data_IF_004496923665
#
_entry.id   IF_004496923665
#
_cell.length_a   1.000
_cell.length_b   1.000
_cell.length_c   1.000
_cell.angle_alpha   90.00
_cell.angle_beta   90.00
_cell.angle_gamma   90.00
#
_symmetry.space_group_name_H-M   'P 1'
#
loop_
_entity.id
_entity.type
_entity.pdbx_description
1 polymer ?
#
# COMPACT_ATOMS: atom_id res chain seq x y z
N UNK A 1 35.49 -5.11 -2.17
CA UNK A 1 34.78 -5.14 -3.58
C UNK A 1 34.63 -3.80 -4.04
N UNK A 2 34.92 -3.19 -5.26
CA UNK A 2 34.72 -1.70 -5.76
C UNK A 2 33.19 -1.61 -6.35
N UNK A 3 32.27 -0.57 -6.13
CA UNK A 3 31.27 -0.46 -6.46
C UNK A 3 30.89 -1.37 -7.90
N UNK A 4 32.05 -0.51 -8.76
CA UNK A 4 31.83 -1.38 -10.29
C UNK A 4 31.69 -2.85 -10.71
N UNK A 5 32.97 -3.90 -9.62
CA UNK A 5 32.62 -4.71 -9.13
C UNK A 5 31.05 -5.56 -9.10
N UNK A 6 30.09 -4.65 -8.33
CA UNK A 6 29.07 -5.28 -7.87
C UNK A 6 28.12 -4.84 -8.89
N UNK A 7 28.25 -3.74 -9.70
CA UNK A 7 27.76 -3.22 -11.20
C UNK A 7 27.67 -4.61 -12.36
N UNK A 8 29.09 -5.01 -12.35
CA UNK A 8 29.28 -5.89 -13.36
C UNK A 8 27.90 -7.70 -12.65
N UNK A 9 28.42 -7.64 -11.60
CA UNK A 9 27.47 -8.62 -10.91
C UNK A 9 25.74 -8.47 -11.27
N UNK A 10 25.37 -7.35 -10.85
CA UNK A 10 24.22 -6.93 -10.86
C UNK A 10 23.76 -7.36 -12.45
N UNK A 11 24.31 -6.46 -13.34
CA UNK A 11 23.89 -6.44 -15.01
C UNK A 11 23.96 -8.04 -15.54
N UNK A 12 25.05 -9.04 -15.03
CA UNK A 12 25.10 -10.71 -15.16
C UNK A 12 23.53 -11.62 -14.55
N UNK A 13 23.46 -10.90 -13.56
CA UNK A 13 22.23 -11.53 -12.65
C UNK A 13 20.86 -11.05 -13.44
N UNK A 14 21.00 -9.62 -13.85
CA UNK A 14 19.64 -9.09 -15.18
C UNK A 14 19.65 -9.97 -16.20
N UNK A 15 20.78 -10.21 -16.95
CA UNK A 15 20.85 -10.73 -18.07
C UNK A 15 20.22 -12.57 -17.99
N UNK A 16 21.21 -13.12 -16.71
CA UNK A 16 20.62 -14.54 -16.46
C UNK A 16 19.07 -14.48 -16.16
N UNK A 17 18.43 -13.01 -15.53
CA UNK A 17 16.79 -12.91 -15.14
C UNK A 17 15.98 -13.26 -16.22
N UNK A 18 16.27 -12.32 -17.70
CA UNK A 18 16.00 -12.36 -18.90
C UNK A 18 15.98 -13.42 -19.49
N UNK A 19 16.95 -14.08 -19.48
CA UNK A 19 17.03 -15.49 -20.35
C UNK A 19 15.55 -16.57 -20.08
N UNK A 20 15.13 -17.06 -21.07
CA UNK A 20 13.72 -17.03 -21.65
C UNK A 20 13.79 -18.69 -21.45
N UNK A 21 15.04 -19.14 -21.10
CA UNK A 21 15.12 -20.40 -20.43
C UNK A 21 15.20 -20.82 -19.23
N UNK A 22 15.46 -20.09 -18.23
CA UNK A 22 15.41 -19.71 -16.73
C UNK A 22 14.62 -20.45 -16.10
N UNK A 23 14.59 -21.44 -15.55
CA UNK A 23 13.56 -22.58 -14.78
C UNK A 23 13.24 -21.60 -13.25
N UNK A 24 11.68 -22.07 -12.57
CA UNK A 24 11.39 -21.26 -11.47
C UNK A 24 12.63 -21.70 -10.77
N UNK A 25 13.16 -22.66 -10.05
CA UNK A 25 14.21 -22.56 -8.86
C UNK A 25 15.21 -21.85 -9.44
N UNK A 26 15.96 -21.47 -10.60
CA UNK A 26 17.22 -20.37 -11.02
C UNK A 26 16.66 -19.34 -10.43
N UNK A 27 15.30 -18.85 -11.16
CA UNK A 27 14.39 -17.43 -10.61
C UNK A 27 14.54 -16.83 -9.53
N UNK A 28 14.26 -17.62 -8.69
CA UNK A 28 14.11 -17.98 -6.93
C UNK A 28 15.85 -17.27 -6.99
N UNK A 29 16.74 -18.22 -7.07
CA UNK A 29 18.19 -17.99 -6.58
C UNK A 29 18.77 -16.77 -7.27
N UNK A 30 18.15 -16.16 -8.59
CA UNK A 30 18.63 -15.03 -9.12
C UNK A 30 18.28 -13.86 -8.25
N UNK A 31 16.72 -14.20 -7.45
CA UNK A 31 16.26 -12.99 -6.91
C UNK A 31 16.84 -12.58 -6.00
N UNK A 32 17.32 -13.78 -4.62
CA UNK A 32 17.91 -13.46 -3.83
C UNK A 32 19.56 -13.14 -3.75
N UNK A 33 19.78 -13.63 -5.27
CA UNK A 33 21.22 -12.74 -5.02
C UNK A 33 21.27 -11.33 -5.83
N UNK A 34 20.05 -10.85 -5.93
CA UNK A 34 19.74 -9.42 -7.02
C UNK A 34 19.60 -8.82 -5.40
N UNK A 35 18.82 -9.43 -4.56
CA UNK A 35 18.55 -8.50 -3.50
C UNK A 35 20.07 -8.73 -2.12
N UNK A 36 20.86 -9.65 -2.11
CA UNK A 36 22.15 -9.61 -2.10
C UNK A 36 23.29 -8.52 -2.38
N UNK A 37 22.97 -8.33 -3.92
CA UNK A 37 23.91 -7.44 -4.19
C UNK A 37 23.33 -5.64 -4.14
N UNK A 38 22.26 -5.84 -3.50
CA UNK A 38 20.90 -4.35 -3.31
C UNK A 38 21.76 -4.12 -2.14
N UNK A 39 21.64 -4.63 -1.10
CA UNK A 39 22.96 -4.67 0.40
C UNK A 39 24.08 -4.48 0.37
N UNK A 40 24.67 -4.85 -0.54
CA UNK A 40 26.18 -4.64 -0.99
C UNK A 40 26.41 -3.27 -1.25
N UNK A 41 25.29 -3.13 -2.25
CA UNK A 41 25.42 -1.60 -3.11
C UNK A 41 25.00 -0.58 -1.98
N UNK A 42 24.09 -0.67 -1.15
CA UNK A 42 23.61 0.29 0.10
C UNK A 42 24.55 0.38 0.63
N UNK A 43 25.83 0.23 0.55
CA UNK A 43 26.80 0.41 1.77
C UNK A 43 27.93 0.92 0.85
N UNK A 44 27.91 1.29 -0.06
CA UNK A 44 28.61 2.12 -1.28
C UNK A 44 28.87 3.75 -0.99
N UNK A 45 29.35 4.69 -1.22
CA UNK A 45 29.13 5.98 -1.15
C UNK A 45 28.57 6.47 -2.99
N UNK A 46 27.39 7.45 -2.62
CA UNK A 46 26.98 7.75 -3.55
C UNK A 46 27.78 8.15 -5.13
N UNK A 47 27.30 7.07 -5.79
CA UNK A 47 27.94 7.35 -7.13
C UNK A 47 27.73 8.66 -7.95
N UNK A 48 28.05 9.66 -8.34
CA UNK A 48 28.45 10.67 -9.01
C UNK A 48 28.64 10.38 -10.61
N UNK A 49 29.07 9.31 -11.06
CA UNK A 49 29.53 9.40 -12.44
C UNK A 49 27.87 8.93 -13.21
N UNK A 50 27.87 10.20 -14.08
CA UNK A 50 26.29 10.39 -14.90
C UNK A 50 26.26 9.17 -16.15
N UNK A 51 27.84 8.26 -16.84
CA UNK A 51 27.63 7.34 -17.49
C UNK A 51 26.89 6.03 -15.99
N UNK A 52 27.22 5.50 -15.14
CA UNK A 52 27.05 4.64 -14.47
C UNK A 52 25.72 4.95 -13.76
N UNK A 53 25.34 6.26 -13.54
CA UNK A 53 24.10 6.00 -13.22
C UNK A 53 22.82 6.10 -14.18
N UNK A 54 23.08 6.49 -15.68
CA UNK A 54 22.43 5.81 -16.37
C UNK A 54 22.22 4.38 -17.40
N UNK A 55 23.35 3.79 -16.65
CA UNK A 55 23.56 2.65 -16.73
C UNK A 55 22.68 1.67 -15.71
N UNK A 56 22.67 2.34 -14.25
CA UNK A 56 22.10 1.63 -13.34
C UNK A 56 20.21 2.13 -13.62
N UNK A 57 20.00 3.77 -14.38
CA UNK A 57 18.44 4.10 -14.45
C UNK A 57 18.30 2.44 -15.26
N UNK A 58 18.58 2.80 -16.24
CA UNK A 58 18.43 1.42 -17.56
C UNK A 58 17.52 0.20 -16.99
N UNK A 59 18.83 -0.20 -16.26
CA UNK A 59 18.47 -1.74 -15.31
C UNK A 59 17.75 -1.60 -15.07
N UNK A 60 17.43 -0.72 -13.73
CA UNK A 60 16.12 -0.27 -12.82
C UNK A 60 14.47 -0.62 -13.64
N UNK A 61 14.58 0.19 -14.88
CA UNK A 61 13.48 0.05 -15.89
C UNK A 61 13.36 -1.50 -16.68
N UNK A 62 14.65 -1.81 -17.17
CA UNK A 62 14.59 -2.99 -17.52
C UNK A 62 14.52 -3.96 -17.09
N UNK A 63 14.28 -4.24 -15.03
CA UNK A 63 13.86 -5.47 -14.38
C UNK A 63 12.27 -4.82 -13.96
N UNK A 64 12.10 -3.55 -13.83
CA UNK A 64 10.59 -3.18 -13.89
C UNK A 64 9.76 -3.92 -14.95
N UNK A 65 10.20 -3.41 -16.34
CA UNK A 65 9.44 -4.41 -17.73
C UNK A 65 9.44 -5.29 -17.63
N UNK A 66 10.35 -6.14 -16.93
CA UNK A 66 10.32 -7.66 -17.55
C UNK A 66 9.40 -8.19 -16.35
N UNK A 67 9.74 -7.65 -15.12
CA UNK A 67 8.37 -8.52 -14.09
C UNK A 67 7.40 -8.06 -14.65
N UNK A 68 6.79 -6.48 -15.33
CA UNK A 68 5.69 -6.33 -15.65
C UNK A 68 4.81 -7.55 -17.10
N UNK A 69 6.31 -7.49 -18.20
CA UNK A 69 5.88 -8.53 -19.00
C UNK A 69 5.45 -10.31 -18.65
N UNK A 70 6.43 -10.51 -17.79
CA UNK A 70 6.74 -11.78 -17.72
C UNK A 70 5.54 -12.15 -16.56
N UNK A 71 4.63 -11.16 -15.44
CA UNK A 71 4.35 -11.76 -14.49
C UNK A 71 2.62 -12.17 -14.76
N UNK A 72 2.33 -11.86 -16.36
CA UNK A 72 1.17 -12.47 -16.59
C UNK A 72 1.32 -14.12 -16.60
N UNK A 73 1.35 -14.07 -15.21
CA UNK A 73 0.44 -15.42 -14.52
C UNK A 73 0.90 -16.66 -14.52
N UNK A 74 2.26 -16.97 -15.14
CA UNK A 74 2.84 -18.75 -15.58
C UNK A 74 4.48 -18.61 -15.16
N UNK A 75 4.83 -17.89 -14.58
CA UNK A 75 6.27 -18.05 -14.79
C UNK A 75 7.11 -17.76 -13.43
N UNK A 76 6.80 -17.02 -12.11
CA UNK A 76 7.45 -16.78 -11.36
C UNK A 76 6.26 -16.81 -9.88
N UNK A 77 7.01 -17.17 -9.03
CA UNK A 77 6.35 -17.02 -7.35
C UNK A 77 6.11 -15.90 -7.12
N UNK A 78 4.94 -15.39 -6.68
CA UNK A 78 4.93 -13.64 -5.75
C UNK A 78 6.11 -13.28 -5.24
N UNK A 79 6.97 -13.68 -4.53
CA UNK A 79 8.26 -13.70 -3.81
C UNK A 79 9.14 -12.86 -4.68
N UNK A 80 8.97 -13.98 -6.02
CA UNK A 80 10.28 -13.85 -6.97
C UNK A 80 9.84 -12.29 -7.40
N UNK A 81 8.68 -12.18 -7.99
CA UNK A 81 8.11 -10.80 -8.38
C UNK A 81 8.38 -9.67 -7.52
N UNK A 82 7.92 -9.65 -6.31
CA UNK A 82 8.07 -8.86 -5.65
C UNK A 82 9.57 -8.32 -4.95
N UNK A 83 10.63 -9.33 -5.09
CA UNK A 83 12.32 -9.14 -5.06
C UNK A 83 13.04 -8.35 -6.29
N UNK A 84 12.16 -8.73 -7.39
CA UNK A 84 13.03 -7.95 -8.46
C UNK A 84 12.31 -6.81 -8.87
N UNK A 85 11.04 -6.75 -8.37
CA UNK A 85 10.55 -5.27 -8.33
C UNK A 85 11.02 -3.99 -7.11
N UNK A 86 11.28 -4.48 -6.08
CA UNK A 86 12.46 -4.18 -5.09
C UNK A 86 13.72 -3.70 -5.50
N UNK A 87 14.47 -4.46 -6.19
CA UNK A 87 15.43 -4.23 -7.07
C UNK A 87 15.38 -3.54 -7.77
N UNK A 88 14.19 -3.40 -8.48
CA UNK A 88 14.03 -2.24 -9.87
C UNK A 88 13.86 -0.78 -9.12
N UNK A 89 13.05 -0.49 -8.22
CA UNK A 89 12.62 0.24 -7.13
C UNK A 89 14.13 1.02 -6.80
N UNK A 90 14.75 0.38 -6.08
CA UNK A 90 16.16 0.97 -5.61
C UNK A 90 16.85 1.46 -6.36
N UNK A 91 17.01 0.58 -7.54
CA UNK A 91 17.92 0.97 -9.32
C UNK A 91 17.56 2.12 -9.34
N UNK A 92 16.11 2.39 -9.68
CA UNK A 92 15.69 4.09 -9.98
C UNK A 92 15.88 5.03 -8.87
N UNK A 93 16.04 5.28 -7.63
CA UNK A 93 15.87 5.74 -6.20
C UNK A 93 17.29 6.42 -6.54
N UNK A 94 18.39 5.62 -6.63
CA UNK A 94 20.09 5.45 -6.95
C UNK A 94 19.90 6.69 -8.14
N UNK A 95 19.87 6.02 -9.19
CA UNK A 95 20.17 6.52 -10.49
C UNK A 95 19.67 8.02 -10.42
N UNK A 96 18.44 8.41 -10.32
CA UNK A 96 17.65 9.96 -10.18
C UNK A 96 18.50 10.59 -8.65
N UNK A 97 19.44 10.42 -8.35
CA UNK A 97 19.56 11.26 -6.93
C UNK A 97 20.14 12.69 -7.38
N UNK A 98 19.73 12.93 -8.42
CA UNK A 98 20.17 14.80 -8.87
C UNK A 98 18.50 15.37 -9.57
N UNK A 99 17.77 14.40 -10.31
CA UNK A 99 16.85 14.61 -10.87
C UNK A 99 15.84 14.76 -10.19
N UNK A 100 15.27 15.42 -9.35
CA UNK A 100 13.88 15.45 -8.24
C UNK A 100 12.46 16.13 -8.79
N UNK A 101 12.38 15.61 -10.18
CA UNK A 101 11.53 16.87 -10.96
C UNK A 101 10.19 16.10 -10.15
N UNK A 102 9.21 16.68 -10.50
CA UNK A 102 7.90 16.39 -9.92
C UNK A 102 7.53 15.17 -10.15
N UNK A 103 7.56 14.71 -11.95
CA UNK A 103 7.46 13.67 -12.49
C UNK A 103 8.13 12.57 -12.28
N UNK A 104 9.30 12.60 -11.62
CA UNK A 104 10.14 11.23 -11.15
C UNK A 104 9.82 11.44 -9.87
N UNK A 105 9.53 11.95 -9.17
CA UNK A 105 9.03 11.63 -7.58
C UNK A 105 7.49 11.17 -7.47
N UNK A 106 6.77 11.64 -9.04
CA UNK A 106 5.16 11.14 -8.68
C UNK A 106 5.36 9.46 -9.04
N UNK A 107 6.17 9.20 -9.89
CA UNK A 107 6.68 7.44 -10.33
C UNK A 107 7.58 6.83 -9.27
N UNK A 108 8.18 7.60 -8.73
CA UNK A 108 8.95 7.11 -7.31
C UNK A 108 7.71 6.78 -6.51
N UNK A 109 6.53 7.58 -5.83
CA UNK A 109 5.99 7.30 -5.16
C UNK A 109 4.77 6.05 -5.84
N UNK A 110 4.40 6.04 -6.51
CA UNK A 110 3.73 4.88 -7.22
C UNK A 110 4.44 3.84 -7.20
N UNK A 111 5.78 3.69 -7.28
CA UNK A 111 6.31 2.14 -7.74
C UNK A 111 6.58 1.89 -6.02
N UNK A 112 6.63 2.80 -5.09
CA UNK A 112 7.30 2.47 -3.79
C UNK A 112 5.77 1.66 -3.56
N UNK A 113 4.77 2.89 -3.53
CA UNK A 113 3.65 2.08 -2.77
C UNK A 113 2.88 0.61 -3.43
N UNK A 114 3.43 0.48 -4.85
CA UNK A 114 3.33 -0.82 -5.64
C UNK A 114 4.08 -2.22 -4.89
N UNK A 115 5.64 -1.62 -4.92
CA UNK A 115 6.01 -3.09 -3.92
C UNK A 115 5.79 -2.87 -3.07
N UNK A 116 5.62 -1.93 -2.14
CA UNK A 116 5.28 -2.16 -0.38
C UNK A 116 4.11 -2.85 -0.26
N UNK A 117 3.28 -2.66 -1.29
CA UNK A 117 1.53 -3.44 -1.27
C UNK A 117 2.17 -5.30 -1.47
N UNK A 118 3.03 -5.58 -2.60
CA UNK A 118 3.25 -6.67 -2.82
C UNK A 118 3.82 -7.34 -2.15
N UNK A 119 4.79 -6.74 -1.11
CA UNK A 119 5.58 -7.28 0.32
C UNK A 119 4.37 -7.64 1.09
N UNK A 120 3.64 -6.86 1.62
CA UNK A 120 2.50 -6.82 2.49
C UNK A 120 1.55 -8.15 1.75
N UNK A 121 1.54 -8.22 0.59
CA UNK A 121 0.95 -9.52 0.57
C UNK A 121 1.67 -11.00 0.83
N UNK A 122 2.86 -10.48 0.69
CA UNK A 122 4.02 -11.75 0.72
C UNK A 122 3.94 -12.05 2.27
N UNK A 123 3.31 -11.20 3.54
CA UNK A 123 3.68 -11.05 4.92
C UNK A 123 4.67 -10.78 5.42
N UNK A 124 5.88 -9.82 4.18
CA UNK A 124 6.95 -9.42 4.66
C UNK A 124 6.76 -7.85 5.30
N UNK A 125 6.65 -7.42 6.42
CA UNK A 125 6.27 -6.41 7.22
C UNK A 125 6.92 -5.12 7.48
N UNK A 126 8.36 -5.96 7.10
CA UNK A 126 9.45 -4.41 7.42
C UNK A 126 9.88 -4.23 6.23
N UNK A 127 10.14 -5.02 4.91
CA UNK A 127 10.44 -4.34 3.74
C UNK A 127 8.62 -3.69 3.11
N UNK A 128 7.91 -3.64 3.60
CA UNK A 128 6.57 -2.68 3.23
C UNK A 128 6.68 -2.09 3.64
N UNK A 129 7.38 -1.89 5.00
CA UNK A 129 6.74 -0.67 5.74
C UNK A 129 7.95 0.37 5.38
N UNK A 130 9.31 -0.37 4.87
CA UNK A 130 10.53 0.67 4.44
C UNK A 130 9.89 1.18 2.95
N UNK A 131 9.65 0.42 1.92
CA UNK A 131 8.62 0.97 0.74
C UNK A 131 7.68 1.91 1.11
N UNK A 132 6.96 1.51 2.36
CA UNK A 132 6.02 3.10 2.17
C UNK A 132 6.15 4.07 3.00
N UNK A 133 7.98 4.18 3.91
CA UNK A 133 8.61 4.95 3.94
C UNK A 133 9.26 5.71 3.12
N UNK A 134 9.72 5.14 1.65
CA UNK A 134 10.09 6.18 0.52
C UNK A 134 8.88 6.51 -0.18
N UNK A 135 7.81 5.86 -0.09
CA UNK A 135 7.03 6.91 -0.80
C UNK A 135 6.08 7.31 -0.11
N UNK A 136 5.88 7.92 1.38
CA UNK A 136 6.28 9.21 1.98
C UNK A 136 6.84 10.44 1.79
N UNK A 137 8.42 9.74 1.95
CA UNK A 137 9.45 10.87 1.59
C UNK A 137 9.21 11.23 -0.02
N UNK A 138 8.78 10.39 -1.04
CA UNK A 138 8.68 11.76 -2.43
C UNK A 138 7.34 12.08 -2.04
N UNK A 139 6.30 12.00 -1.47
CA UNK A 139 4.85 13.01 -0.95
C UNK A 139 5.55 14.33 -0.36
N UNK A 140 6.10 14.31 0.42
CA UNK A 140 6.67 15.14 1.10
C UNK A 140 7.30 16.55 0.57
N UNK A 141 8.57 15.82 -0.42
CA UNK A 141 9.40 16.06 -1.30
C UNK A 141 8.47 16.71 -2.11
N UNK A 142 7.67 15.83 -2.85
CA UNK A 142 6.39 16.62 -3.86
C UNK A 142 5.72 17.85 -3.49
N UNK A 143 5.42 17.95 -2.00
CA UNK A 143 4.36 19.20 -1.39
C UNK A 143 5.54 20.02 -1.32
N UNK A 144 6.69 20.15 -0.56
CA UNK A 144 7.40 21.45 -0.61
C UNK A 144 7.64 21.59 -1.84
N UNK A 145 8.20 21.28 -2.69
CA UNK A 145 8.15 21.60 -4.56
C UNK A 145 7.52 22.43 -4.89
N UNK A 146 5.93 21.90 -4.48
CA UNK A 146 4.22 22.71 -4.83
C UNK A 146 4.67 23.98 -4.00
N UNK A 147 4.73 23.84 -2.80
CA UNK A 147 4.90 25.03 -2.26
C UNK A 147 5.44 26.07 -2.75
N UNK A 148 6.65 25.65 -3.09
CA UNK A 148 7.99 26.88 -3.23
C UNK A 148 7.84 27.26 -4.63
N UNK A 149 7.06 26.84 -5.73
CA UNK A 149 7.13 26.95 -7.22
C UNK A 149 5.87 27.32 -7.76
N UNK A 150 4.63 27.39 -6.61
CA UNK A 150 3.17 28.38 -6.93
C UNK A 150 2.80 27.81 -8.56
N UNK A 151 2.82 26.14 -8.32
CA UNK A 151 3.24 25.78 -9.64
C UNK A 151 1.61 25.58 -9.79
N UNK A 152 1.14 25.69 -11.05
CA UNK A 152 -0.73 25.49 -11.56
C UNK A 152 -0.28 23.99 -11.88
N UNK A 153 -0.41 22.84 -11.12
CA UNK A 153 -0.90 21.68 -11.24
C UNK A 153 -2.26 22.01 -11.86
N UNK A 154 -2.66 20.70 -12.61
CA UNK A 154 -3.98 20.13 -12.94
C UNK A 154 -4.40 19.73 -11.25
N UNK A 155 -5.44 19.59 -10.91
CA UNK A 155 -6.18 19.52 -10.12
C UNK A 155 -6.27 17.65 -9.68
N UNK A 156 -5.91 16.88 -11.06
CA UNK A 156 -6.13 15.51 -11.36
C UNK A 156 -4.89 15.13 -11.13
N UNK A 157 -3.70 15.62 -10.87
CA UNK A 157 -2.54 14.96 -10.28
C UNK A 157 -2.27 15.31 -9.06
N UNK A 158 -2.43 16.35 -8.35
CA UNK A 158 -2.72 16.75 -6.81
C UNK A 158 -3.45 15.21 -6.42
N UNK A 159 -4.55 15.07 -6.92
CA UNK A 159 -5.70 13.80 -6.54
C UNK A 159 -5.09 12.43 -6.84
N UNK A 160 -4.39 12.35 -7.13
CA UNK A 160 -3.83 11.18 -7.45
C UNK A 160 -2.64 10.80 -6.62
N UNK A 161 -1.91 12.14 -6.49
CA UNK A 161 -0.81 11.70 -5.05
C UNK A 161 -1.18 11.63 -3.93
N UNK A 162 -2.52 12.41 -3.79
CA UNK A 162 -3.47 12.33 -2.10
C UNK A 162 -3.80 10.81 -2.31
N UNK A 163 -4.00 10.19 -3.24
CA UNK A 163 -4.61 8.79 -3.54
C UNK A 163 -3.71 7.68 -2.88
N UNK A 164 -3.02 8.05 -3.73
CA UNK A 164 -1.50 7.05 -3.10
C UNK A 164 -0.87 7.26 -1.83
N UNK A 165 -0.81 8.61 -1.30
CA UNK A 165 -0.69 8.45 0.16
C UNK A 165 -1.61 8.18 0.90
N UNK A 166 -2.72 8.48 0.83
CA UNK A 166 -4.03 7.34 1.60
C UNK A 166 -3.85 6.04 1.40
N UNK A 167 -3.49 5.69 0.63
CA UNK A 167 -3.51 4.27 0.47
C UNK A 167 -1.87 3.69 1.32
N UNK A 168 -0.83 4.81 1.46
CA UNK A 168 -0.60 4.15 1.85
C UNK A 168 -0.16 3.82 3.37
N UNK A 169 -0.65 5.38 4.12
CA UNK A 169 -1.25 5.14 5.16
C UNK A 169 -2.35 4.14 5.73
N UNK A 170 -3.15 3.99 4.85
CA UNK A 170 -4.26 2.38 5.40
C UNK A 170 -3.53 1.19 5.43
N UNK A 171 -1.97 1.02 4.36
CA UNK A 171 -1.44 -0.01 4.67
C UNK A 171 -0.26 0.27 5.91
N UNK A 172 -0.22 1.33 6.07
CA UNK A 172 0.74 1.31 7.32
C UNK A 172 -0.14 1.02 8.67
N UNK A 173 -1.49 1.64 8.53
CA UNK A 173 -2.21 1.00 9.69
C UNK A 173 -2.12 -0.72 10.17
N UNK A 174 -2.43 -1.45 8.87
CA UNK A 174 -2.40 -2.84 8.78
C UNK A 174 -1.15 -3.43 9.16
N UNK A 175 -0.18 -3.18 8.51
CA UNK A 175 1.05 -3.25 9.54
C UNK A 175 0.88 -2.95 10.66
N UNK A 176 0.45 -2.03 11.74
CA UNK A 176 0.72 -1.68 13.16
C UNK A 176 -0.46 -2.91 13.79
N UNK A 177 -1.24 -3.19 12.69
CA UNK A 177 -2.34 -4.26 13.32
C UNK A 177 -1.50 -5.61 13.57
N UNK A 178 -1.36 -5.75 12.35
CA UNK A 178 -0.14 -7.26 12.45
C UNK A 178 0.88 -7.10 13.65
N UNK A 179 1.23 -5.85 13.90
CA UNK A 179 1.99 -5.52 14.94
C UNK A 179 1.84 -5.75 16.49
N UNK A 180 0.07 -6.15 16.86
CA UNK A 180 -0.79 -5.45 17.94
C UNK A 180 -0.50 -4.08 18.61
N UNK A 181 0.02 -3.04 17.29
CA UNK A 181 0.16 -1.79 17.94
C UNK A 181 -0.83 -1.29 17.43
N UNK A 182 -2.31 -1.29 18.25
CA UNK A 182 -3.54 -0.31 18.00
C UNK A 182 -3.53 0.94 17.60
N UNK A 183 -2.76 1.77 18.72
CA UNK A 183 -2.66 3.41 19.07
C UNK A 183 -2.11 3.48 17.63
N UNK A 184 -0.81 3.14 16.86
CA UNK A 184 -0.34 3.70 15.87
C UNK A 184 -0.97 3.06 14.46
N UNK A 185 -1.55 1.76 14.62
CA UNK A 185 -2.90 2.03 13.39
C UNK A 185 -3.61 2.85 13.31
N UNK A 186 -4.07 3.50 14.62
CA UNK A 186 -5.26 4.31 14.22
C UNK A 186 -4.75 6.19 14.02
N UNK A 187 -3.69 5.74 14.13
CA UNK A 187 -2.61 7.45 13.80
C UNK A 187 -2.63 7.32 12.34
N UNK A 188 -2.52 6.00 12.13
CA UNK A 188 -2.37 6.19 10.62
C UNK A 188 -3.43 6.15 9.76
N UNK A 189 -4.37 5.60 10.28
CA UNK A 189 -5.75 5.29 9.96
C UNK A 189 -6.13 6.78 10.03
N UNK A 190 -6.09 7.51 10.50
CA UNK A 190 -6.56 9.21 10.93
C UNK A 190 -5.74 9.79 10.18
N UNK A 191 -4.55 9.89 9.66
CA UNK A 191 -3.78 10.58 8.43
C UNK A 191 -4.80 10.00 7.51
N UNK A 192 -4.96 8.68 6.91
CA UNK A 192 -5.81 8.20 5.96
C UNK A 192 -6.84 9.06 5.27
N UNK A 193 -7.47 9.42 6.21
CA UNK A 193 -9.13 10.04 7.00
C UNK A 193 -8.74 11.61 6.32
N UNK A 194 -7.99 12.29 6.65
CA UNK A 194 -7.60 13.21 6.37
C UNK A 194 -7.50 13.93 4.87
N UNK A 195 -6.69 12.32 4.32
CA UNK A 195 -7.02 12.75 3.11
C UNK A 195 -8.18 12.48 1.76
N UNK A 196 -9.13 12.10 3.20
CA UNK A 196 -10.08 11.64 2.63
C UNK A 196 -11.67 12.42 1.91
N UNK A 197 -11.69 12.35 0.80
CA UNK A 197 -12.99 12.98 -0.03
C UNK A 197 -14.20 12.31 -0.37
N UNK A 198 -15.15 12.81 0.97
CA UNK A 198 -16.21 12.26 1.71
C UNK A 198 -17.04 11.73 -0.01
N UNK A 199 -17.70 10.55 0.29
CA UNK A 199 -18.46 10.04 -0.92
C UNK A 199 -18.08 9.56 -2.27
N UNK A 200 -16.76 9.23 -2.24
CA UNK A 200 -15.30 9.40 -3.50
C UNK A 200 -14.63 7.44 -3.65
N UNK A 201 -14.29 7.02 -4.79
CA UNK A 201 -13.72 5.76 -4.58
C UNK A 201 -13.16 5.48 -3.22
N UNK A 202 -12.27 6.63 -3.08
CA UNK A 202 -11.16 6.10 -1.88
C UNK A 202 -12.28 6.31 -0.33
N UNK A 203 -13.21 7.03 -0.41
CA UNK A 203 -14.30 6.26 0.84
C UNK A 203 -14.52 5.00 0.85
N UNK A 204 -15.18 5.12 -0.64
CA UNK A 204 -15.50 3.19 -0.34
C UNK A 204 -14.09 2.51 -0.11
N UNK A 205 -13.11 2.54 -0.73
CA UNK A 205 -11.93 1.98 -0.42
C UNK A 205 -11.84 2.03 1.18
N UNK A 206 -11.42 2.65 1.74
CA UNK A 206 -10.85 3.47 3.45
C UNK A 206 -12.12 2.69 4.28
N UNK A 207 -13.30 2.71 4.02
CA UNK A 207 -14.62 2.17 4.44
C UNK A 207 -14.48 0.12 4.46
N UNK A 208 -14.05 -0.09 3.65
CA UNK A 208 -13.76 -1.49 3.22
C UNK A 208 -12.04 -2.23 4.21
N UNK A 209 -11.50 -0.98 4.35
CA UNK A 209 -10.49 -1.65 5.14
C UNK A 209 -10.70 -1.09 6.62
N UNK A 210 -11.18 -1.04 7.00
CA UNK A 210 -11.78 -0.53 8.39
C UNK A 210 -12.78 -1.78 8.38
N UNK A 211 -14.04 -2.29 7.44
CA UNK A 211 -14.57 -3.44 7.66
C UNK A 211 -13.54 -4.95 7.98
N UNK A 212 -12.73 -4.72 7.10
CA UNK A 212 -11.54 -6.29 7.05
C UNK A 212 -10.82 -5.96 8.66
N UNK A 213 -10.44 -4.53 8.68
CA UNK A 213 -9.81 -4.42 10.17
C UNK A 213 -10.85 -5.18 11.40
N UNK A 214 -11.84 -4.62 11.39
CA UNK A 214 -12.93 -4.67 11.88
C UNK A 214 -13.30 -6.28 12.47
N UNK A 215 -13.10 -7.01 10.74
CA UNK A 215 -13.57 -8.56 11.20
C UNK A 215 -12.62 -9.28 11.64
N UNK A 216 -11.05 -8.76 11.40
CA UNK A 216 -9.80 -9.51 11.80
C UNK A 216 -10.08 -9.42 13.16
N UNK A 217 -9.92 -7.92 14.27
CA UNK A 217 -10.21 -8.11 15.23
C UNK A 217 -11.27 -8.66 15.89
N UNK A 218 -12.39 -8.90 15.62
CA UNK A 218 -13.77 -9.81 15.93
C UNK A 218 -13.34 -10.94 15.62
N UNK A 219 -12.49 -11.70 14.86
CA UNK A 219 -12.12 -12.98 14.77
C UNK A 219 -10.62 -13.51 15.66
N UNK A 220 -10.27 -12.35 16.05
CA UNK A 220 -8.99 -12.33 17.29
C UNK A 220 -9.92 -12.03 18.98
N UNK A 221 -11.06 -12.23 19.42
CA UNK A 221 -11.89 -11.64 20.12
C UNK A 221 -11.46 -10.30 20.63
N UNK A 222 -10.90 -9.47 19.82
CA UNK A 222 -10.50 -7.84 20.45
C UNK A 222 -11.60 -6.98 19.90
N UNK A 223 -12.90 -7.46 20.77
CA UNK A 223 -14.18 -6.95 20.20
C UNK A 223 -14.01 -5.36 20.63
N UNK A 224 -13.53 -4.28 21.65
CA UNK A 224 -12.45 -3.42 21.35
C UNK A 224 -12.44 -2.39 20.13
N UNK A 225 -11.57 -3.09 19.52
CA UNK A 225 -10.73 -2.95 18.30
C UNK A 225 -11.64 -2.95 17.47
N UNK A 226 -12.33 -4.05 16.93
CA UNK A 226 -13.52 -4.51 16.07
C UNK A 226 -14.59 -3.53 16.36
N UNK A 227 -15.49 -2.80 17.28
CA UNK A 227 -16.33 -2.18 17.49
C UNK A 227 -15.11 -0.92 16.78
N UNK A 228 -13.99 0.05 17.23
CA UNK A 228 -14.12 1.17 16.34
C UNK A 228 -13.79 1.13 15.12
N UNK A 229 -13.48 0.11 14.71
CA UNK A 229 -12.90 -0.18 13.49
C UNK A 229 -14.11 0.06 12.48
N UNK A 230 -15.54 -0.84 12.81
CA UNK A 230 -16.70 -1.36 12.50
C UNK A 230 -17.50 0.12 12.54
N UNK A 231 -17.13 0.89 13.57
CA UNK A 231 -17.80 2.16 13.43
C UNK A 231 -17.26 3.26 12.61
N UNK A 232 -15.80 3.06 12.21
CA UNK A 232 -15.31 4.15 11.00
C UNK A 232 -15.65 3.53 9.93
N UNK A 233 -15.93 2.13 9.29
CA UNK A 233 -16.21 1.97 7.68
C UNK A 233 -17.48 1.95 8.21
N UNK A 234 -18.98 2.01 8.86
CA UNK A 234 -20.09 2.78 8.76
C UNK A 234 -20.36 4.53 8.43
N UNK A 235 -19.28 4.81 9.33
CA UNK A 235 -19.18 6.21 9.33
C UNK A 235 -18.66 6.86 7.85
N UNK A 236 -17.31 6.18 7.84
CA UNK A 236 -16.91 6.91 6.13
C UNK A 236 -17.72 5.83 5.02
N UNK A 237 -18.66 5.17 4.88
CA UNK A 237 -19.17 4.16 4.02
C UNK A 237 -21.14 4.87 3.58
N UNK A 238 -21.06 5.87 4.41
CA UNK A 238 -22.06 6.45 3.81
C UNK A 238 -22.05 7.16 2.76
N UNK A 239 -22.53 6.57 1.78
CA UNK A 239 -22.50 6.88 0.05
C UNK A 239 -23.72 7.58 -0.36
N UNK A 240 -24.58 7.26 -1.59
CA UNK A 240 -25.41 7.90 -1.95
C UNK A 240 -26.57 6.66 -2.40
N UNK A 241 -25.77 5.22 -2.33
CA UNK A 241 -26.70 3.99 -2.06
C UNK A 241 -26.03 3.43 -1.35
N UNK A 242 -27.43 3.43 -0.11
CA UNK A 242 -26.77 2.52 1.52
C UNK A 242 -26.68 0.63 1.05
N UNK A 243 -25.92 0.61 -0.07
CA UNK A 243 -25.72 -0.81 -0.45
C UNK A 243 -25.17 -1.72 0.21
N UNK A 244 -25.65 -2.69 0.61
CA UNK A 244 -25.12 -4.32 1.05
C UNK A 244 -23.85 -3.87 2.13
N UNK A 245 -22.90 -3.60 2.13
CA UNK A 245 -21.51 -3.58 2.57
C UNK A 245 -21.64 -2.66 3.95
N UNK A 246 -22.52 -1.58 4.10
CA UNK A 246 -23.03 -1.46 4.91
C UNK A 246 -23.76 -1.82 6.09
N UNK A 247 -24.89 -3.11 5.55
CA UNK A 247 -25.53 -3.56 6.06
C UNK A 247 -24.95 -4.83 6.76
N UNK A 248 -23.58 -5.38 6.04
CA UNK A 248 -22.94 -6.74 6.66
C UNK A 248 -22.05 -5.92 7.49
N UNK A 249 -21.43 -4.52 7.56
CA UNK A 249 -20.29 -4.07 8.34
C UNK A 249 -21.35 -3.48 10.05
N UNK A 250 -22.51 -3.04 9.74
CA UNK A 250 -23.31 -2.76 11.18
C UNK A 250 -23.92 -4.42 11.51
N UNK A 251 -24.33 -5.38 10.67
CA UNK A 251 -24.43 -6.41 11.20
C UNK A 251 -23.45 -7.10 11.93
N UNK A 252 -22.01 -7.18 11.38
CA UNK A 252 -21.07 -7.59 12.62
C UNK A 252 -20.50 -7.03 13.69
N UNK A 253 -21.33 -4.94 13.84
CA UNK A 253 -20.98 -4.71 14.95
C UNK A 253 -22.00 -5.04 15.73
N UNK A 254 -22.86 -5.48 15.85
CA UNK A 254 -24.17 -5.90 16.29
C UNK A 254 -23.57 -7.08 16.76
N UNK A 255 -23.07 -8.01 16.28
CA UNK A 255 -22.25 -9.54 16.61
C UNK A 255 -21.89 -9.14 17.65
N UNK A 256 -20.30 -7.89 17.22
CA UNK A 256 -19.30 -7.66 18.41
C UNK A 256 -20.17 -7.15 19.46
N UNK A 257 -21.29 -6.37 19.59
CA UNK A 257 -21.76 -5.98 20.64
C UNK A 257 -22.45 -6.73 21.91
N UNK A 258 -22.76 -8.35 20.84
CA UNK A 258 -23.02 -9.28 21.61
C UNK A 258 -22.27 -9.94 22.65
N UNK A 259 -21.57 -10.28 22.01
CA UNK A 259 -19.97 -11.01 22.18
C UNK A 259 -19.23 -10.06 23.48
N UNK A 260 -19.53 -8.98 23.28
CA UNK A 260 -18.74 -7.95 24.56
C UNK A 260 -19.70 -8.30 25.99
N UNK A 261 -20.72 -8.60 25.75
CA UNK A 261 -21.70 -8.65 26.81
C UNK A 261 -22.09 -7.18 27.55
N UNK A 262 -23.26 -7.61 28.31
CA UNK A 262 -23.86 -6.45 29.31
C UNK A 262 -24.91 -5.42 28.59
N UNK A 263 -25.58 -4.98 29.39
CA UNK A 263 -26.77 -4.38 29.21
C UNK A 263 -26.50 -2.82 28.49
N UNK A 264 -25.81 -2.57 28.57
CA UNK A 264 -24.81 -1.40 27.96
C UNK A 264 -25.03 -1.52 26.49
N UNK A 265 -24.02 -3.03 26.42
CA UNK A 265 -23.50 -3.08 24.72
C UNK A 265 -25.06 -4.18 24.18
N UNK A 266 -25.75 -4.58 24.87
CA UNK A 266 -26.98 -5.08 24.34
C UNK A 266 -27.79 -3.81 23.28
N UNK A 267 -28.47 -2.66 24.24
CA UNK A 267 -28.71 -1.27 23.89
C UNK A 267 -27.67 -1.21 23.31
N UNK A 268 -26.95 -0.78 22.45
CA UNK A 268 -26.29 -0.26 21.48
C UNK A 268 -26.10 -1.24 20.30
N UNK A 269 -26.24 -2.45 20.56
CA UNK A 269 -26.93 -3.67 19.26
C UNK A 269 -28.01 -3.55 18.70
N UNK A 270 -29.30 -3.20 19.94
CA UNK A 270 -30.71 -3.14 19.31
C UNK A 270 -30.71 -1.69 18.74
N UNK A 271 -29.76 -0.90 18.94
CA UNK A 271 -30.16 0.85 18.52
C UNK A 271 -29.68 0.61 16.77
N UNK A 272 -28.30 -0.50 16.58
CA UNK A 272 -28.03 -0.40 15.22
C UNK A 272 -29.21 -1.22 14.36
N UNK A 273 -29.19 -2.62 14.77
CA UNK A 273 -30.46 -3.13 14.25
C UNK A 273 -31.89 -2.55 14.18
N UNK A 274 -32.15 -1.42 14.69
CA UNK A 274 -33.23 -0.20 14.31
C UNK A 274 -32.76 0.26 13.78
N UNK A 275 -31.88 1.22 13.38
CA UNK A 275 -31.40 1.78 12.33
C UNK A 275 -31.54 1.16 11.18
N UNK A 276 -30.82 0.11 11.09
CA UNK A 276 -30.61 -0.89 9.60
C UNK A 276 -32.24 -1.24 8.98
N UNK A 277 -32.74 -1.68 9.98
CA UNK A 277 -34.64 -1.84 9.31
C UNK A 277 -34.64 -0.93 9.30
N UNK A 278 -35.20 0.51 9.62
CA UNK A 278 -35.45 1.76 9.18
C UNK A 278 -35.14 1.94 7.38
N UNK A 279 -34.06 1.61 7.70
CA UNK A 279 -33.28 2.19 6.02
C UNK A 279 -34.22 0.97 5.34
N UNK A 280 -34.06 -0.72 5.59
CA UNK A 280 -34.76 -1.45 4.64
C UNK A 280 -36.28 -1.26 4.32
N UNK A 281 -36.68 -0.62 5.36
CA UNK A 281 -38.58 -0.48 5.45
C UNK A 281 -38.50 0.72 4.30
N UNK A 282 -37.62 1.71 4.30
CA UNK A 282 -37.92 2.97 3.54
C UNK A 282 -37.54 2.48 2.32
N UNK A 283 -36.24 1.67 1.87
CA UNK A 283 -36.10 1.10 0.57
C UNK A 283 -37.76 0.38 -0.17
N UNK A 284 -38.32 -0.21 0.71
CA UNK A 284 -39.37 -1.49 0.29
C UNK A 284 -40.61 -0.53 -0.06
N UNK A 285 -40.66 0.27 0.72
CA UNK A 285 -42.48 1.37 0.25
C UNK A 285 -41.65 2.64 -0.74
N UNK A 286 -40.53 3.12 -0.51
CA UNK A 286 -40.28 4.08 -2.02
C UNK A 286 -40.38 3.24 -3.32
N UNK A 287 -40.58 2.02 -3.64
CA UNK A 287 -41.07 1.18 -5.06
C UNK A 287 -42.21 1.13 -5.25
N UNK A 288 -43.13 1.79 -3.69
CA UNK A 288 -44.61 1.85 -4.70
C UNK A 288 -45.15 3.21 -4.94
#
# INVERSE_FOLDING_TARGET
MSSFSIFNKIEGLVAEFESPLATENQLEKISCNLLSALEELKSFPKIKDGKHLLAIHTMGVKLWNLVVTKNISKYFSALVSVRVRHMALHLTFLANVEDESQSTLRKHQAMALKVGKDWLDCNNLNDADACFKLSTECYLKLHQLLKVKQSSLSEDKIDETHKNMLKVFAFRAEIALNQHQYVTAFEFFYKAKELLIYGSEQASFLSSVCYNFGLDCYQKDLYNEAERWLRESILIGVVKDREKKQVIAEQLLVMVYFAMGGIENLKKGLVVIESSLKVLFVFLIGHV
#
